data_IF_963536796032
#
_entry.id   IF_963536796032
#
_cell.length_a   1.000
_cell.length_b   1.000
_cell.length_c   1.000
_cell.angle_alpha   90.00
_cell.angle_beta   90.00
_cell.angle_gamma   90.00
#
_symmetry.space_group_name_H-M   'P 1'
#
loop_
_entity.id
_entity.type
_entity.pdbx_description
1 polymer ?
#
# COMPACT_ATOMS: atom_id res chain seq x y z
N UNK A 1 5.34 -8.69 24.40
CA UNK A 1 4.36 -7.95 23.85
C UNK A 1 3.93 -6.51 23.80
N UNK A 2 4.43 -5.40 24.93
CA UNK A 2 4.46 -4.12 24.60
C UNK A 2 5.13 -3.49 23.60
N UNK A 3 6.81 -4.23 23.66
CA UNK A 3 7.15 -4.01 22.41
C UNK A 3 6.87 -4.08 20.81
N UNK A 4 6.16 -5.10 20.56
CA UNK A 4 5.91 -5.77 19.74
C UNK A 4 4.66 -5.07 19.21
N UNK A 5 3.39 -4.06 20.10
CA UNK A 5 2.20 -3.65 20.10
C UNK A 5 2.92 -2.20 19.71
N UNK A 6 3.65 -1.56 20.24
CA UNK A 6 4.25 0.06 19.75
C UNK A 6 4.98 -0.69 18.83
N UNK A 7 5.71 -1.50 18.18
CA UNK A 7 6.79 -1.34 16.51
C UNK A 7 5.31 -1.35 15.80
N UNK A 8 4.27 -2.57 16.26
CA UNK A 8 2.94 -2.39 15.21
C UNK A 8 2.70 -1.03 15.11
N UNK A 9 2.03 -0.03 15.63
CA UNK A 9 1.23 1.10 16.18
C UNK A 9 2.41 2.01 15.17
N UNK A 10 3.86 2.23 15.34
CA UNK A 10 4.63 2.89 14.69
C UNK A 10 4.47 2.80 13.42
N UNK A 11 4.66 1.19 12.79
CA UNK A 11 4.94 0.71 11.07
C UNK A 11 3.21 1.40 10.73
N UNK A 12 1.91 1.19 11.30
CA UNK A 12 1.11 1.35 10.91
C UNK A 12 0.78 3.13 10.48
N UNK A 13 1.25 3.94 11.52
CA UNK A 13 1.57 5.81 11.33
C UNK A 13 2.02 5.93 10.48
N UNK A 14 3.60 5.10 10.11
CA UNK A 14 4.30 5.37 9.08
C UNK A 14 3.82 5.19 7.74
N UNK A 15 3.03 3.79 7.91
CA UNK A 15 1.94 3.63 6.19
C UNK A 15 0.66 4.36 5.84
N UNK A 16 0.28 4.72 7.02
CA UNK A 16 -0.73 5.62 6.82
C UNK A 16 0.07 7.03 6.39
N UNK A 17 0.79 7.52 6.85
CA UNK A 17 1.38 9.11 6.71
C UNK A 17 1.77 8.87 4.63
N UNK A 18 2.64 7.39 4.81
CA UNK A 18 2.95 7.57 3.14
C UNK A 18 2.07 6.72 2.47
N UNK A 19 0.84 6.27 3.08
CA UNK A 19 -0.34 6.05 2.04
C UNK A 19 -1.04 7.65 1.92
N UNK A 20 -1.03 8.48 2.64
CA UNK A 20 -2.06 9.92 2.58
C UNK A 20 -1.14 10.67 1.42
N UNK A 21 0.40 10.53 1.31
CA UNK A 21 1.33 11.46 0.81
C UNK A 21 1.43 10.65 -0.81
N UNK A 22 0.53 9.33 -1.28
CA UNK A 22 1.11 8.49 -2.23
C UNK A 22 2.03 8.27 -2.41
N UNK A 23 3.26 7.95 -1.24
CA UNK A 23 4.67 7.74 -1.85
C UNK A 23 5.14 6.63 -1.77
N UNK A 24 4.42 5.67 -3.09
CA UNK A 24 4.15 4.06 -2.84
C UNK A 24 5.68 3.68 -2.55
N UNK A 25 7.22 4.27 -2.85
CA UNK A 25 8.17 3.97 -2.69
C UNK A 25 8.36 3.09 -1.07
N UNK A 26 7.83 4.67 -0.30
CA UNK A 26 8.12 4.15 1.45
C UNK A 26 7.22 3.22 1.29
N UNK A 27 5.83 2.91 0.96
CA UNK A 27 5.03 1.49 1.53
C UNK A 27 5.42 0.42 0.63
N UNK A 28 6.51 0.39 -0.16
CA UNK A 28 7.12 -0.86 -0.57
C UNK A 28 8.14 -0.85 0.45
N UNK A 29 8.91 -0.24 0.61
CA UNK A 29 9.92 -0.30 2.12
C UNK A 29 9.23 -1.18 3.57
N UNK A 30 7.98 0.07 3.74
CA UNK A 30 7.35 -0.68 5.01
C UNK A 30 6.50 -1.50 5.21
N UNK A 31 6.14 -2.41 3.66
CA UNK A 31 5.12 -3.40 3.91
C UNK A 31 6.30 -4.85 4.18
N UNK A 32 7.19 -4.94 3.94
CA UNK A 32 7.74 -6.16 4.31
C UNK A 32 8.38 -6.47 5.81
N UNK A 33 8.70 -5.30 6.54
CA UNK A 33 8.70 -4.47 7.59
C UNK A 33 7.20 -5.20 8.61
N UNK A 34 6.38 -4.80 8.22
CA UNK A 34 4.96 -5.31 8.38
C UNK A 34 4.50 -6.72 8.39
N UNK A 35 5.00 -7.41 7.70
CA UNK A 35 4.88 -9.13 7.18
C UNK A 35 5.60 -8.97 7.88
N UNK A 36 6.85 -8.58 8.34
CA UNK A 36 7.96 -9.76 9.31
C UNK A 36 7.03 -9.41 11.22
N UNK A 37 6.87 -8.54 11.24
CA UNK A 37 6.18 -8.10 12.64
C UNK A 37 5.09 -8.99 12.71
N UNK A 38 3.79 -9.24 11.56
CA UNK A 38 2.86 -9.87 11.91
C UNK A 38 2.86 -11.35 12.19
N UNK A 39 4.25 -11.71 11.42
CA UNK A 39 4.67 -13.17 11.11
C UNK A 39 4.62 -13.34 12.67
N UNK A 40 5.51 -12.49 13.20
CA UNK A 40 6.22 -12.81 14.68
C UNK A 40 4.72 -12.49 15.67
N UNK A 41 3.82 -11.86 15.79
CA UNK A 41 2.43 -11.52 16.27
C UNK A 41 1.88 -12.89 15.96
N UNK A 42 1.40 -13.57 15.29
CA UNK A 42 1.14 -15.00 14.64
C UNK A 42 1.51 -15.95 15.57
N UNK A 43 3.11 -15.97 15.32
CA UNK A 43 3.92 -17.07 16.06
C UNK A 43 3.63 -17.07 17.42
N UNK A 44 2.44 -16.11 18.06
CA UNK A 44 2.83 -15.85 19.63
C UNK A 44 1.54 -16.41 20.37
N UNK A 45 0.63 -17.19 19.45
CA UNK A 45 -0.47 -17.72 19.92
C UNK A 45 -0.38 -18.06 21.56
N UNK A 46 -1.37 -17.94 22.61
CA UNK A 46 -3.14 -17.50 21.53
C UNK A 46 -2.73 -16.07 22.03
N UNK A 47 -3.82 -15.41 21.57
CA UNK A 47 -3.50 -13.79 21.62
C UNK A 47 -4.65 -13.18 22.69
N UNK A 48 -4.29 -13.58 24.10
CA UNK A 48 -5.22 -12.75 25.42
C UNK A 48 -5.42 -11.24 25.21
N UNK A 49 -4.04 -11.10 24.62
CA UNK A 49 -4.20 -9.24 24.39
C UNK A 49 -4.91 -8.28 23.67
N UNK A 50 -6.19 -7.88 24.17
CA UNK A 50 -7.16 -6.81 23.56
C UNK A 50 -6.29 -5.95 22.71
N UNK A 51 -5.46 -5.15 23.04
CA UNK A 51 -4.47 -4.40 22.70
C UNK A 51 -4.23 -4.92 21.25
N UNK A 52 -3.71 -5.84 21.27
CA UNK A 52 -2.75 -6.50 20.07
C UNK A 52 -3.77 -6.89 18.96
N UNK A 53 -4.95 -7.57 19.40
CA UNK A 53 -6.63 -7.72 18.78
C UNK A 53 -6.78 -6.78 18.13
N UNK A 54 -7.13 -5.61 18.56
CA UNK A 54 -7.31 -4.17 18.18
C UNK A 54 -6.25 -3.76 16.84
N UNK A 55 -4.94 -3.91 17.10
CA UNK A 55 -4.08 -3.29 16.72
C UNK A 55 -4.35 -4.53 15.22
N UNK A 56 -4.28 -5.33 15.30
CA UNK A 56 -3.85 -6.47 14.22
C UNK A 56 -5.31 -5.91 13.49
N UNK A 57 -6.36 -5.76 14.06
CA UNK A 57 -7.69 -5.36 12.93
C UNK A 57 -7.74 -4.01 12.44
N UNK A 58 -6.92 -2.57 13.16
CA UNK A 58 -6.80 -1.75 12.52
C UNK A 58 -5.57 -1.55 11.15
N UNK A 59 -4.95 -2.67 11.28
CA UNK A 59 -3.73 -3.09 10.37
C UNK A 59 -4.35 -3.67 9.14
N UNK A 60 -5.39 -4.62 9.71
CA UNK A 60 -6.03 -5.11 8.22
C UNK A 60 -7.35 -4.02 7.56
N UNK A 61 -7.76 -3.52 8.39
CA UNK A 61 -8.22 -2.51 7.39
C UNK A 61 -7.65 -1.34 6.84
N UNK A 62 -6.28 -1.05 7.62
CA UNK A 62 -5.17 -0.08 6.94
C UNK A 62 -4.83 -0.92 5.24
N UNK A 63 -4.08 -1.97 5.51
CA UNK A 63 -4.25 -3.08 4.18
C UNK A 63 -4.95 -2.84 3.44
N UNK A 64 -6.48 -3.23 3.41
CA UNK A 64 -7.83 -3.00 2.85
C UNK A 64 -7.79 -1.61 1.94
N UNK A 65 -7.18 -0.28 2.24
CA UNK A 65 -7.26 0.85 2.15
C UNK A 65 -6.09 0.84 0.89
N UNK A 66 -4.88 0.09 1.70
CA UNK A 66 -3.54 0.37 0.65
C UNK A 66 -4.07 -0.38 -0.53
N UNK A 67 -4.62 -1.61 -0.48
CA UNK A 67 -5.26 -2.39 -1.68
C UNK A 67 -5.60 -1.45 -2.89
N UNK A 68 -7.01 -1.09 -2.42
CA UNK A 68 -7.82 0.00 -2.94
C UNK A 68 -7.25 0.66 -3.82
N UNK A 69 -6.39 1.59 -2.84
CA UNK A 69 -5.52 2.91 -3.30
C UNK A 69 -4.36 1.84 -4.45
N UNK A 70 -3.40 0.90 -4.25
CA UNK A 70 -2.85 0.86 -5.07
C UNK A 70 -3.18 0.33 -6.54
N UNK A 71 -4.96 -0.05 -6.57
CA UNK A 71 -5.99 -0.81 -7.85
C UNK A 71 -6.08 0.86 -8.25
N UNK A 72 -6.44 1.94 -7.58
CA UNK A 72 -6.67 3.24 -7.95
C UNK A 72 -5.73 3.59 -8.70
N UNK A 73 -4.71 3.36 -8.21
CA UNK A 73 -3.35 4.21 -9.04
C UNK A 73 -2.55 3.02 -10.26
N UNK A 74 -3.28 1.93 -10.34
CA UNK A 74 -3.15 1.13 -11.41
C UNK A 74 -3.67 1.77 -12.74
N UNK A 75 -5.52 1.92 -12.41
CA UNK A 75 -6.02 2.42 -13.13
C UNK A 75 -6.06 3.61 -13.87
N UNK A 76 -5.15 4.39 -12.59
CA UNK A 76 -4.91 5.58 -13.29
C UNK A 76 -3.66 6.07 -14.09
N UNK A 77 -2.58 5.00 -14.19
CA UNK A 77 -1.75 5.00 -14.95
C UNK A 77 -1.93 4.02 -16.55
N UNK A 78 -2.90 3.28 -16.16
CA UNK A 78 -2.74 2.40 -17.67
C UNK A 78 -4.38 3.35 -17.97
N UNK A 79 -4.70 3.99 -17.64
CA UNK A 79 -5.45 5.33 -18.34
C UNK A 79 -4.71 6.21 -19.16
N UNK A 80 -3.68 6.88 -18.41
CA UNK A 80 -2.70 7.71 -18.75
C UNK A 80 -1.72 6.95 -20.05
N UNK A 81 -1.49 6.24 -19.72
CA UNK A 81 -1.00 5.11 -21.01
C UNK A 81 -1.19 5.02 -21.91
N UNK A 82 -2.08 4.67 -22.13
CA UNK A 82 -3.74 4.38 -22.75
C UNK A 82 -3.74 5.60 -23.96
N UNK A 83 -4.39 6.82 -23.24
CA UNK A 83 -4.01 8.08 -23.71
C UNK A 83 -2.84 8.36 -24.37
N UNK A 84 -1.78 8.18 -23.78
CA UNK A 84 -0.50 8.72 -24.60
C UNK A 84 -0.06 7.67 -25.30
N UNK A 85 -0.55 6.66 -25.75
CA UNK A 85 -0.33 5.80 -26.52
C UNK A 85 -1.34 5.65 -28.14
N UNK A 86 -2.56 6.57 -27.68
CA UNK A 86 -3.68 7.43 -28.95
C UNK A 86 -2.98 8.29 -29.13
N UNK A 87 -2.61 9.16 -28.45
CA UNK A 87 -1.86 10.46 -28.76
C UNK A 87 -0.60 10.18 -29.94
N UNK A 88 0.27 9.03 -29.53
CA UNK A 88 1.36 8.81 -30.41
C UNK A 88 1.32 8.18 -31.52
N UNK A 89 0.14 7.19 -31.12
CA UNK A 89 -0.64 6.63 -32.98
C UNK A 89 -0.98 8.32 -34.03
N UNK A 90 -2.15 9.19 -33.58
CA UNK A 90 -2.36 9.91 -33.82
C UNK A 90 -1.42 10.68 -34.58
N UNK A 91 -0.54 11.06 -33.47
CA UNK A 91 1.23 11.88 -34.30
C UNK A 91 1.43 11.09 -35.53
N UNK A 92 1.97 9.78 -35.13
CA UNK A 92 2.16 8.87 -36.53
C UNK A 92 1.48 9.10 -37.45
N UNK A 93 0.04 9.36 -37.83
CA UNK A 93 -0.39 9.03 -38.59
C UNK A 93 -0.60 10.53 -39.41
N UNK A 94 -0.77 11.75 -38.87
CA UNK A 94 -0.13 12.56 -39.10
C UNK A 94 0.70 12.85 -39.77
N UNK A 95 2.17 12.35 -39.25
CA UNK A 95 2.95 12.60 -39.80
C UNK A 95 3.48 11.93 -41.73
N UNK A 96 2.43 10.58 -41.57
CA UNK A 96 2.36 9.87 -42.34
C UNK A 96 1.89 10.81 -43.96
N UNK A 97 0.80 11.48 -43.07
CA UNK A 97 -0.37 12.58 -44.22
C UNK A 97 0.32 14.02 -44.51
N UNK A 98 1.01 14.30 -43.54
CA UNK A 98 1.50 15.66 -43.85
C UNK A 98 3.22 15.74 -44.73
#
# INVERSE_FOLDING_TARGET
>A
MKLLIESLESLQASLRDALSRQDWAAVSTLDPQCRALVAEIVALEPWDDLSLREQVGALSTLYAELQQAARAERERVASELARLNQSKQVDQAYKTFG
#
